data_IF_432189264367
#
_entry.id   IF_432189264367
#
_cell.length_a   1.000
_cell.length_b   1.000
_cell.length_c   1.000
_cell.angle_alpha   90.00
_cell.angle_beta   90.00
_cell.angle_gamma   90.00
#
_symmetry.space_group_name_H-M   'P 1'
#
loop_
_entity.id
_entity.type
_entity.pdbx_description
1 polymer ?
#
# COMPACT_ATOMS: atom_id res chain seq x y z
N UNK A 1 -24.06 6.98 -31.15
CA UNK A 1 -24.17 5.74 -32.05
C UNK A 1 -25.03 6.70 -33.63
N UNK A 2 -24.62 5.94 -35.01
CA UNK A 2 -25.27 6.62 -35.80
C UNK A 2 -27.05 7.25 -35.26
N UNK A 3 -27.21 7.82 -36.37
CA UNK A 3 -28.48 7.93 -36.61
C UNK A 3 -29.37 7.94 -37.78
N UNK A 4 -29.98 6.77 -38.06
CA UNK A 4 -30.44 6.76 -39.37
C UNK A 4 -31.09 7.94 -40.23
N UNK A 5 -30.21 8.17 -41.30
CA UNK A 5 -30.94 8.79 -42.24
C UNK A 5 -32.48 9.46 -42.23
N UNK A 6 -32.78 10.67 -42.21
CA UNK A 6 -34.21 11.42 -42.01
C UNK A 6 -34.58 11.70 -43.61
N UNK A 7 -35.09 10.94 -44.12
CA UNK A 7 -35.51 11.48 -45.55
C UNK A 7 -36.86 12.12 -45.49
N UNK A 8 -37.52 13.66 -45.92
CA UNK A 8 -38.33 14.91 -45.88
C UNK A 8 -38.60 15.14 -47.35
N UNK A 9 -40.13 15.07 -47.04
CA UNK A 9 -40.78 16.05 -49.10
C UNK A 9 -40.63 17.15 -48.42
N UNK A 10 -40.72 18.18 -49.18
CA UNK A 10 -41.31 19.45 -49.25
C UNK A 10 -42.10 20.03 -49.83
N UNK A 11 -43.32 20.54 -50.04
CA UNK A 11 -44.69 21.13 -50.92
C UNK A 11 -44.52 22.55 -50.98
N UNK A 12 -44.89 23.23 -51.91
CA UNK A 12 -45.32 24.47 -52.56
C UNK A 12 -46.44 24.28 -52.13
N UNK A 13 -47.14 26.23 -52.23
CA UNK A 13 -48.33 26.30 -52.56
C UNK A 13 -48.96 25.99 -53.69
N UNK A 14 -48.12 25.13 -55.02
CA UNK A 14 -49.23 24.96 -56.39
C UNK A 14 -49.49 23.56 -56.45
N UNK A 15 -48.79 22.59 -55.22
CA UNK A 15 -48.40 21.13 -55.05
C UNK A 15 -47.72 20.52 -55.27
N UNK A 16 -46.30 21.50 -56.13
CA UNK A 16 -45.00 20.76 -56.26
C UNK A 16 -44.41 20.20 -55.20
N UNK A 17 -43.29 19.00 -55.43
CA UNK A 17 -42.66 18.13 -54.48
C UNK A 17 -41.30 17.87 -54.49
N UNK A 18 -40.39 18.02 -53.64
CA UNK A 18 -38.98 17.77 -54.13
C UNK A 18 -38.71 16.84 -52.51
N UNK A 19 -37.81 16.00 -52.59
CA UNK A 19 -37.48 15.03 -51.65
C UNK A 19 -36.14 14.96 -50.85
N UNK A 20 -35.60 16.00 -49.99
CA UNK A 20 -34.48 16.16 -49.15
C UNK A 20 -33.77 15.05 -47.98
N UNK A 21 -32.84 15.17 -47.41
CA UNK A 21 -32.24 14.27 -46.28
C UNK A 21 -31.92 15.44 -45.24
N UNK A 22 -31.80 15.19 -43.84
CA UNK A 22 -31.32 15.41 -42.39
C UNK A 22 -30.32 14.05 -42.43
N UNK A 23 -29.38 14.63 -42.47
CA UNK A 23 -28.51 13.68 -41.41
C UNK A 23 -28.43 14.01 -40.25
N UNK A 24 -28.31 13.58 -38.71
CA UNK A 24 -27.53 13.53 -37.39
C UNK A 24 -26.37 12.62 -36.80
N UNK A 25 -25.51 13.38 -36.70
CA UNK A 25 -24.54 12.73 -36.42
C UNK A 25 -24.42 12.81 -34.65
N UNK A 26 -24.37 11.87 -33.86
CA UNK A 26 -23.48 11.92 -32.53
C UNK A 26 -21.85 11.95 -32.00
N UNK A 27 -21.64 12.74 -31.77
CA UNK A 27 -20.02 12.07 -31.47
C UNK A 27 -20.49 11.72 -29.58
N UNK A 28 -19.52 10.20 -29.46
CA UNK A 28 -19.68 9.82 -28.09
C UNK A 28 -18.73 10.74 -27.28
N UNK A 29 -19.09 10.62 -26.03
CA UNK A 29 -18.17 11.23 -25.07
C UNK A 29 -17.93 10.34 -24.25
N UNK A 30 -17.06 9.77 -23.84
CA UNK A 30 -16.68 9.36 -23.12
C UNK A 30 -17.08 9.81 -21.36
N UNK A 31 -17.78 8.03 -20.80
CA UNK A 31 -18.30 8.07 -19.32
C UNK A 31 -17.69 7.62 -18.69
N UNK A 32 -16.40 7.01 -18.78
CA UNK A 32 -15.48 5.98 -18.33
C UNK A 32 -15.26 7.31 -16.70
N UNK A 33 -15.20 6.27 -15.88
CA UNK A 33 -14.80 7.21 -14.31
C UNK A 33 -14.24 5.95 -13.78
N UNK A 34 -13.10 6.36 -12.65
CA UNK A 34 -12.33 5.55 -11.87
C UNK A 34 -11.69 6.24 -10.28
N UNK A 35 -12.02 6.47 -9.27
CA UNK A 35 -11.15 7.30 -8.53
C UNK A 35 -10.10 6.03 -7.86
N UNK A 36 -9.18 6.83 -7.28
CA UNK A 36 -7.73 6.09 -6.84
C UNK A 36 -7.93 5.61 -5.58
N UNK A 37 -7.72 4.70 -5.10
CA UNK A 37 -7.47 3.32 -4.09
C UNK A 37 -6.64 4.06 -2.95
N UNK A 38 -6.96 3.54 -1.83
CA UNK A 38 -5.50 3.37 -0.49
C UNK A 38 -6.13 2.15 -0.03
N UNK A 39 -4.96 1.59 0.68
CA UNK A 39 -4.91 0.46 1.46
C UNK A 39 -3.99 0.59 2.28
N UNK A 40 -3.88 -0.04 3.72
CA UNK A 40 -3.04 -0.47 4.73
C UNK A 40 -3.32 -1.38 5.14
N UNK A 41 -2.06 -2.47 5.41
CA UNK A 41 -1.61 -3.09 6.06
C UNK A 41 -0.73 -3.66 6.74
N UNK A 42 -0.97 -4.18 7.72
CA UNK A 42 0.29 -4.65 8.79
C UNK A 42 1.42 -5.53 7.98
N UNK A 43 2.87 -5.07 8.01
CA UNK A 43 3.86 -6.01 7.83
C UNK A 43 3.82 -7.38 8.09
N UNK A 44 4.58 -8.10 7.06
CA UNK A 44 4.12 -9.47 6.59
C UNK A 44 2.92 -10.60 6.60
N UNK A 45 2.35 -9.17 5.88
CA UNK A 45 0.89 -9.13 5.43
C UNK A 45 1.14 -9.19 3.66
N UNK A 46 0.18 -9.84 3.09
CA UNK A 46 0.07 -9.41 1.90
C UNK A 46 -1.49 -8.35 1.92
N UNK A 47 -0.84 -7.11 0.84
CA UNK A 47 -1.62 -6.76 -0.21
C UNK A 47 -2.64 -7.30 -0.80
N UNK A 48 -4.04 -7.24 -1.01
CA UNK A 48 -5.30 -8.13 -2.13
C UNK A 48 -6.13 -6.82 -2.51
N UNK A 49 -6.37 -6.73 -3.40
CA UNK A 49 -7.81 -6.17 -3.72
C UNK A 49 -7.96 -6.16 -4.88
N UNK A 50 -9.12 -5.21 -5.64
CA UNK A 50 -8.96 -4.72 -6.96
C UNK A 50 -9.21 -3.41 -7.50
N UNK A 51 -8.83 -2.63 -8.29
CA UNK A 51 -8.47 -1.26 -8.38
C UNK A 51 -9.44 -0.74 -9.42
N UNK A 52 -10.53 -1.54 -9.90
CA UNK A 52 -11.81 -1.54 -11.30
C UNK A 52 -12.81 -1.57 -9.84
N UNK A 53 -12.79 -1.99 -8.49
CA UNK A 53 -14.17 -2.21 -8.18
C UNK A 53 -14.87 -1.03 -8.02
N UNK A 54 -14.18 0.23 -8.12
CA UNK A 54 -15.12 1.78 -8.23
C UNK A 54 -15.53 2.09 -9.45
N UNK A 55 -15.11 1.65 -10.51
CA UNK A 55 -14.72 1.98 -11.83
C UNK A 55 -16.24 1.81 -12.85
N UNK A 56 -16.83 2.95 -13.46
CA UNK A 56 -17.51 2.61 -14.30
C UNK A 56 -17.60 3.00 -15.34
N UNK A 57 -18.50 2.49 -16.30
CA UNK A 57 -18.62 3.25 -18.14
C UNK A 57 -20.31 2.69 -18.56
N UNK A 58 -20.36 2.92 -19.27
CA UNK A 58 -21.90 2.45 -19.89
C UNK A 58 -21.22 1.43 -21.65
N UNK A 59 -20.21 1.98 -22.03
CA UNK A 59 -19.47 0.95 -22.59
C UNK A 59 -18.76 -0.14 -23.21
N UNK A 60 -18.94 -0.93 -21.65
CA UNK A 60 -18.48 -2.50 -21.84
C UNK A 60 -17.67 -2.69 -20.43
N UNK A 61 -16.80 -4.14 -20.52
CA UNK A 61 -16.19 -4.52 -19.68
C UNK A 61 -14.91 -3.65 -19.72
N UNK A 62 -14.56 -3.40 -18.03
CA UNK A 62 -12.90 -2.43 -18.13
C UNK A 62 -12.04 -3.80 -17.53
N UNK A 63 -10.80 -2.42 -18.14
CA UNK A 63 -9.42 -3.23 -17.93
C UNK A 63 -8.29 -2.82 -17.56
N UNK A 64 -7.70 -3.27 -16.93
CA UNK A 64 -6.43 -2.40 -16.57
C UNK A 64 -5.14 -2.60 -17.78
N UNK A 65 -4.62 -1.92 -18.37
CA UNK A 65 -3.56 -1.85 -19.50
C UNK A 65 -2.29 -2.02 -19.62
N UNK A 66 -2.19 -0.96 -18.27
CA UNK A 66 -0.31 -0.78 -18.00
C UNK A 66 -0.56 0.08 -17.04
N UNK A 67 1.07 0.01 -15.80
CA UNK A 67 0.82 0.84 -14.76
C UNK A 67 2.40 1.19 -14.84
N UNK A 68 2.43 2.12 -13.94
CA UNK A 68 3.22 2.84 -13.38
C UNK A 68 3.87 2.79 -11.66
N UNK A 69 5.35 2.29 -11.54
CA UNK A 69 5.63 2.58 -10.14
C UNK A 69 7.58 2.50 -10.12
N UNK A 70 7.81 3.60 -9.68
CA UNK A 70 8.77 4.15 -9.21
C UNK A 70 9.75 4.64 -10.27
N UNK A 71 8.96 5.48 -10.91
CA UNK A 71 8.89 6.01 -12.36
C UNK A 71 9.38 5.21 -13.34
N UNK A 72 8.94 3.89 -13.52
CA UNK A 72 8.95 2.89 -14.39
C UNK A 72 7.56 2.09 -15.01
N UNK A 73 7.48 1.97 -16.30
CA UNK A 73 5.94 1.74 -16.94
C UNK A 73 6.06 -0.02 -17.16
N UNK A 74 5.17 -0.71 -16.74
CA UNK A 74 4.57 -2.22 -17.10
C UNK A 74 3.49 -1.89 -17.70
N UNK A 75 3.46 -3.35 -18.35
CA UNK A 75 1.70 -3.86 -18.75
C UNK A 75 1.36 -4.63 -17.75
N UNK A 76 0.07 -4.63 -17.72
CA UNK A 76 -0.88 -5.22 -16.66
C UNK A 76 -0.86 -6.64 -16.81
N UNK A 77 -0.50 -7.32 -15.85
CA UNK A 77 0.07 -8.77 -15.60
C UNK A 77 1.17 -9.50 -15.46
N UNK A 78 2.26 -8.02 -15.30
CA UNK A 78 3.62 -7.97 -15.41
C UNK A 78 3.59 -8.05 -13.52
N UNK A 79 4.16 -8.96 -12.94
CA UNK A 79 5.23 -8.87 -11.26
C UNK A 79 6.46 -8.32 -11.78
N UNK A 80 6.52 -7.21 -10.33
CA UNK A 80 7.55 -6.34 -10.72
C UNK A 80 7.96 -5.92 -8.99
N UNK A 81 9.55 -6.55 -9.01
CA UNK A 81 10.31 -6.34 -7.94
C UNK A 81 10.76 -5.32 -7.85
N UNK A 82 10.26 -4.57 -6.70
CA UNK A 82 10.21 -3.03 -5.77
C UNK A 82 11.80 -3.47 -4.31
N UNK A 83 11.98 -2.44 -4.16
CA UNK A 83 12.69 -1.99 -2.50
C UNK A 83 12.01 -2.70 -1.56
N UNK A 84 10.62 -2.42 -1.50
CA UNK A 84 9.75 -2.61 -0.36
C UNK A 84 9.01 -3.99 -0.61
N UNK A 85 8.74 -4.54 -1.83
CA UNK A 85 8.26 -5.76 -1.96
C UNK A 85 8.01 -6.21 -3.64
N UNK A 86 7.20 -7.12 -3.64
CA UNK A 86 6.55 -7.79 -5.33
C UNK A 86 5.44 -7.07 -5.27
N UNK A 87 5.38 -6.78 -6.35
CA UNK A 87 3.98 -5.87 -6.65
C UNK A 87 3.07 -6.81 -8.00
N UNK A 88 2.20 -7.36 -8.60
CA UNK A 88 1.39 -7.47 -9.57
C UNK A 88 -0.06 -6.87 -9.64
N UNK A 89 0.08 -6.48 -10.75
CA UNK A 89 -1.40 -5.63 -11.54
C UNK A 89 -1.81 -6.29 -12.41
N UNK A 90 -3.08 -7.44 -12.24
CA UNK A 90 -3.31 -7.79 -13.16
C UNK A 90 -4.53 -6.76 -14.54
N UNK A 91 -4.79 -7.51 -15.76
CA UNK A 91 -5.63 -6.68 -16.57
C UNK A 91 -7.21 -6.85 -15.95
N UNK A 92 -7.52 -7.44 -15.15
CA UNK A 92 -8.83 -7.72 -14.78
C UNK A 92 -8.95 -6.42 -13.58
N UNK A 93 -7.64 -5.83 -13.08
CA UNK A 93 -7.57 -4.77 -12.27
C UNK A 93 -7.65 -5.73 -10.99
N UNK A 94 -7.14 -6.89 -10.66
CA UNK A 94 -6.64 -7.61 -9.46
C UNK A 94 -5.34 -7.32 -9.21
N UNK A 95 -5.02 -7.14 -7.47
CA UNK A 95 -3.63 -6.88 -7.35
C UNK A 95 -3.15 -7.65 -6.22
N UNK A 96 -1.79 -7.68 -6.83
CA UNK A 96 -1.07 -8.62 -5.15
C UNK A 96 0.04 -7.71 -4.98
N UNK A 97 0.14 -7.26 -3.55
CA UNK A 97 1.45 -6.71 -3.23
C UNK A 97 1.96 -7.42 -1.37
N UNK A 98 3.21 -8.07 -2.06
CA UNK A 98 3.97 -8.74 -0.98
C UNK A 98 4.79 -8.09 -0.09
N UNK A 99 4.72 -7.45 0.91
CA UNK A 99 6.12 -6.70 1.46
C UNK A 99 7.18 -7.47 1.22
N UNK A 100 8.32 -6.91 1.65
CA UNK A 100 9.85 -7.68 2.40
C UNK A 100 9.62 -8.05 3.81
N UNK A 101 10.29 -8.74 3.86
CA UNK A 101 9.82 -9.16 5.58
C UNK A 101 10.52 -8.30 6.37
N UNK A 102 9.64 -7.80 7.43
CA UNK A 102 9.93 -6.52 8.05
C UNK A 102 9.78 -5.39 7.42
N UNK A 103 9.10 -5.21 6.17
CA UNK A 103 9.32 -3.98 5.47
C UNK A 103 7.89 -3.12 6.27
N UNK A 104 8.07 -2.02 6.94
CA UNK A 104 7.12 -1.33 7.09
C UNK A 104 7.51 -0.09 6.53
N UNK A 105 6.27 1.32 6.40
CA UNK A 105 6.53 2.48 5.54
C UNK A 105 5.39 2.32 4.28
N UNK A 106 6.03 2.90 3.28
CA UNK A 106 5.31 3.62 2.06
C UNK A 106 5.78 2.97 1.18
N UNK A 107 4.71 2.32 0.39
CA UNK A 107 5.08 1.83 -0.62
C UNK A 107 5.17 3.10 -2.17
N UNK A 108 5.80 3.24 -2.73
CA UNK A 108 5.88 3.90 -4.72
C UNK A 108 4.56 3.94 -4.76
N UNK A 109 3.94 5.34 -5.22
CA UNK A 109 2.43 5.24 -5.33
C UNK A 109 2.32 4.46 -7.12
N UNK A 110 1.56 3.50 -6.85
CA UNK A 110 1.58 2.89 -8.12
C UNK A 110 0.08 3.74 -9.22
N UNK A 111 0.28 4.29 -10.45
CA UNK A 111 -0.21 5.12 -11.28
C UNK A 111 -0.36 4.38 -12.27
N UNK A 112 -1.66 3.61 -12.64
CA UNK A 112 -2.68 2.85 -13.57
C UNK A 112 -3.44 3.70 -14.55
N UNK A 113 -4.27 3.07 -15.46
CA UNK A 113 -4.22 3.12 -16.93
C UNK A 113 -5.75 2.10 -16.93
N UNK A 114 -6.82 2.44 -16.84
CA UNK A 114 -8.25 1.55 -16.85
C UNK A 114 -8.59 1.96 -18.41
N UNK A 115 -9.21 1.03 -19.22
CA UNK A 115 -9.72 0.96 -20.48
C UNK A 115 -10.61 0.49 -20.37
N UNK A 116 -11.99 0.95 -21.16
CA UNK A 116 -13.41 0.69 -21.71
C UNK A 116 -12.86 0.11 -22.84
N UNK A 117 -14.38 -0.77 -23.25
CA UNK A 117 -14.34 -1.35 -24.68
C UNK A 117 -14.12 -0.33 -25.88
N UNK A 118 -14.80 0.69 -25.50
CA UNK A 118 -14.55 1.69 -26.50
C UNK A 118 -13.35 2.42 -26.90
N UNK A 119 -12.48 2.09 -25.93
CA UNK A 119 -11.20 2.69 -25.74
C UNK A 119 -10.62 4.00 -25.24
N UNK A 120 -11.62 4.43 -24.19
CA UNK A 120 -11.79 5.55 -23.70
C UNK A 120 -10.37 5.33 -22.58
N UNK A 121 -9.60 6.12 -21.93
CA UNK A 121 -9.15 5.78 -20.85
C UNK A 121 -9.05 6.85 -19.52
N UNK A 122 -8.25 6.37 -18.69
CA UNK A 122 -8.33 7.28 -17.50
C UNK A 122 -7.06 6.74 -16.80
N UNK A 123 -6.65 7.39 -15.66
CA UNK A 123 -5.49 7.37 -14.86
C UNK A 123 -5.80 7.84 -13.21
N UNK A 124 -5.66 7.05 -13.03
CA UNK A 124 -5.99 6.67 -11.43
C UNK A 124 -4.64 6.16 -10.32
N UNK A 125 -4.75 5.70 -8.99
CA UNK A 125 -3.69 5.71 -8.01
C UNK A 125 -3.89 4.63 -7.03
N UNK A 126 -3.51 3.59 -7.40
CA UNK A 126 -3.26 2.72 -5.72
C UNK A 126 -1.95 3.46 -4.52
N UNK A 127 -2.47 3.91 -3.55
CA UNK A 127 -1.68 3.89 -2.71
C UNK A 127 -1.64 2.94 -1.15
N UNK A 128 -0.25 2.33 -1.22
CA UNK A 128 -0.02 0.88 -0.38
C UNK A 128 0.46 1.56 1.14
N UNK A 129 0.12 1.34 1.97
CA UNK A 129 0.64 1.90 3.32
C UNK A 129 1.23 0.15 4.29
N UNK A 130 2.28 0.48 4.61
CA UNK A 130 2.61 -1.11 5.63
C UNK A 130 2.84 -0.10 6.47
N UNK A 131 1.84 -0.88 8.16
CA UNK A 131 2.40 -0.83 9.53
C UNK A 131 3.10 -1.31 10.04
N UNK A 132 4.24 -0.87 11.19
CA UNK A 132 4.60 -1.34 12.03
C UNK A 132 3.89 -2.50 12.33
N UNK A 133 4.57 -3.79 12.86
CA UNK A 133 4.19 -4.48 14.11
C UNK A 133 5.46 -5.06 15.12
N UNK A 134 5.34 -5.27 16.17
CA UNK A 134 6.48 -5.27 16.94
C UNK A 134 7.43 -6.60 16.98
N UNK A 135 8.60 -7.02 16.23
CA UNK A 135 8.67 -7.75 16.28
C UNK A 135 9.85 -7.91 17.77
N UNK A 136 10.05 -7.20 18.76
CA UNK A 136 10.71 -7.15 19.75
C UNK A 136 10.05 -8.64 20.69
N UNK A 137 10.83 -9.49 21.28
CA UNK A 137 11.12 -10.57 22.35
C UNK A 137 11.86 -10.53 23.43
N UNK A 138 11.56 -11.05 24.23
CA UNK A 138 12.40 -10.76 25.44
C UNK A 138 11.97 -12.12 26.31
N UNK A 139 13.57 -12.49 26.78
CA UNK A 139 13.04 -13.90 27.73
C UNK A 139 13.76 -13.29 29.09
N UNK A 140 13.11 -13.65 30.43
CA UNK A 140 13.94 -13.36 31.35
C UNK A 140 15.22 -13.46 32.03
N UNK A 141 15.74 -12.43 32.79
CA UNK A 141 17.23 -13.83 32.94
C UNK A 141 16.90 -14.15 34.70
N UNK A 142 17.96 -14.66 34.87
CA UNK A 142 18.56 -15.20 35.91
C UNK A 142 19.98 -15.38 36.32
N UNK A 143 20.07 -14.35 37.43
CA UNK A 143 21.76 -14.45 37.90
C UNK A 143 21.97 -15.15 39.03
N UNK A 144 22.65 -16.11 39.59
CA UNK A 144 23.37 -16.65 40.62
C UNK A 144 24.81 -16.69 40.90
N UNK A 145 24.64 -15.75 41.89
CA UNK A 145 26.09 -16.01 42.32
C UNK A 145 26.70 -16.27 43.79
N UNK A 146 28.04 -16.34 44.02
CA UNK A 146 28.56 -16.66 45.40
C UNK A 146 28.37 -15.25 46.08
N UNK A 147 28.53 -15.09 47.45
CA UNK A 147 28.27 -14.58 48.47
C UNK A 147 30.25 -13.38 48.15
N UNK A 148 29.68 -12.05 48.34
CA UNK A 148 31.27 -11.34 48.39
C UNK A 148 31.78 -11.43 46.36
N UNK A 149 31.12 -11.68 45.60
CA UNK A 149 31.33 -11.54 44.06
C UNK A 149 30.43 -10.44 43.36
N UNK A 150 31.31 -10.37 42.32
CA UNK A 150 30.53 -9.09 41.40
C UNK A 150 29.86 -9.95 40.16
N UNK A 151 28.36 -9.82 39.76
CA UNK A 151 27.37 -10.45 39.93
C UNK A 151 27.69 -9.31 38.17
N UNK A 152 27.88 -9.77 36.89
CA UNK A 152 27.97 -9.24 35.48
C UNK A 152 26.83 -10.21 34.37
N UNK A 153 26.21 -9.52 34.00
CA UNK A 153 25.32 -10.27 32.81
C UNK A 153 24.86 -9.20 31.77
N UNK A 154 24.15 -9.38 30.85
CA UNK A 154 23.68 -8.23 29.43
C UNK A 154 22.37 -9.27 29.61
N UNK A 155 21.45 -8.07 30.12
CA UNK A 155 19.99 -8.43 30.22
C UNK A 155 19.20 -8.36 28.39
N UNK A 156 19.93 -7.97 27.57
CA UNK A 156 19.82 -7.91 26.26
C UNK A 156 20.02 -9.70 25.30
N UNK A 157 20.74 -10.21 25.83
CA UNK A 157 21.16 -11.56 25.59
C UNK A 157 20.33 -12.61 25.11
N UNK A 158 19.05 -12.29 25.49
CA UNK A 158 17.62 -13.08 25.19
C UNK A 158 16.85 -12.46 24.68
N UNK A 159 17.05 -10.97 24.09
CA UNK A 159 16.67 -10.16 23.60
C UNK A 159 16.68 -10.24 21.81
N UNK A 160 15.28 -10.36 21.15
CA UNK A 160 15.83 -10.11 19.61
C UNK A 160 14.46 -9.15 19.33
N UNK A 161 15.33 -8.59 17.89
CA UNK A 161 13.84 -8.11 16.94
C UNK A 161 14.29 -7.68 15.64
N UNK A 162 13.55 -7.30 14.34
CA UNK A 162 14.21 -7.37 13.28
C UNK A 162 13.79 -5.63 13.15
N UNK A 163 13.53 -4.51 14.25
CA UNK A 163 13.46 -3.32 13.83
C UNK A 163 14.29 -2.69 14.42
N UNK A 164 15.80 -3.10 14.36
CA UNK A 164 16.25 -2.55 14.76
C UNK A 164 17.90 -2.56 16.02
N UNK A 165 18.15 -1.89 16.32
CA UNK A 165 18.88 -2.12 17.63
C UNK A 165 18.40 -2.01 19.09
N UNK A 166 18.40 -2.98 19.72
CA UNK A 166 17.81 -2.91 21.26
C UNK A 166 18.58 -2.12 22.09
N UNK A 167 18.23 -1.53 22.95
CA UNK A 167 18.40 -1.02 24.15
C UNK A 167 17.73 -0.71 25.16
N UNK A 168 18.28 -0.85 26.00
CA UNK A 168 17.88 -0.75 27.82
C UNK A 168 17.49 1.21 27.83
N UNK A 169 16.27 1.84 28.13
CA UNK A 169 15.96 2.55 28.47
C UNK A 169 15.80 2.88 29.81
N UNK A 170 15.43 2.42 30.39
CA UNK A 170 15.09 2.41 32.25
C UNK A 170 15.38 1.50 32.99
N UNK A 171 15.05 1.14 34.05
CA UNK A 171 15.05 0.21 35.25
C UNK A 171 14.25 0.52 36.54
N UNK A 172 13.63 -0.96 36.92
CA UNK A 172 13.14 -0.41 38.14
C UNK A 172 14.04 -0.78 39.80
N UNK A 173 14.06 -0.04 40.72
CA UNK A 173 14.86 -0.64 41.70
C UNK A 173 13.82 -0.32 43.04
N UNK A 174 13.36 -1.26 44.14
CA UNK A 174 12.68 -0.94 45.12
C UNK A 174 11.19 -0.12 44.80
N UNK A 175 10.63 0.25 43.69
CA UNK A 175 9.71 0.97 43.62
C UNK A 175 9.93 2.09 43.03
N UNK A 176 11.21 2.39 42.37
CA UNK A 176 11.97 3.46 41.86
C UNK A 176 12.61 3.68 40.67
N UNK A 177 12.32 4.40 39.46
CA UNK A 177 12.32 4.27 37.93
C UNK A 177 13.88 5.12 38.01
N UNK A 178 14.90 4.50 37.52
CA UNK A 178 16.39 4.86 36.95
C UNK A 178 16.19 5.11 35.46
N UNK A 179 17.10 5.81 34.85
CA UNK A 179 17.24 5.61 33.48
C UNK A 179 18.85 4.45 33.28
N UNK A 180 18.44 4.22 32.09
CA UNK A 180 19.62 3.42 31.57
C UNK A 180 20.91 3.57 32.03
N UNK A 181 22.07 3.80 32.96
CA UNK A 181 23.79 4.21 32.80
C UNK A 181 23.73 4.81 34.53
N UNK A 182 22.72 4.85 35.56
CA UNK A 182 22.88 5.37 36.48
C UNK A 182 22.84 3.95 37.44
N UNK A 183 23.91 4.45 38.56
CA UNK A 183 24.29 3.62 39.41
C UNK A 183 23.10 3.81 40.52
N UNK A 184 22.78 2.65 40.91
CA UNK A 184 21.53 2.54 42.58
C UNK A 184 22.27 1.40 43.12
N UNK A 185 22.29 2.68 44.35
CA UNK A 185 22.93 1.68 45.93
C UNK A 185 21.67 0.95 46.48
N UNK A 186 22.33 -0.41 47.16
CA UNK A 186 21.05 -1.16 47.64
C UNK A 186 21.91 -1.66 48.92
N UNK A 187 20.91 -1.94 49.75
CA UNK A 187 21.73 -2.41 51.14
C UNK A 187 22.75 -3.66 51.03
N UNK A 188 22.46 -4.59 49.94
CA UNK A 188 22.89 -5.46 49.09
C UNK A 188 24.22 -5.20 48.53
N UNK A 189 24.65 -4.05 47.98
CA UNK A 189 25.52 -4.02 47.23
C UNK A 189 25.02 -3.09 45.80
N UNK A 190 26.11 -2.22 44.82
CA UNK A 190 25.62 -1.75 43.97
C UNK A 190 25.07 -1.85 42.51
N UNK A 191 24.21 -1.63 42.05
CA UNK A 191 23.95 -2.09 40.51
C UNK A 191 23.78 -1.19 39.98
N UNK A 192 24.67 -1.20 38.70
CA UNK A 192 24.43 -0.28 37.30
C UNK A 192 23.83 -1.21 36.06
N UNK A 193 22.97 -0.68 35.41
CA UNK A 193 22.22 -1.18 34.07
C UNK A 193 22.74 -0.20 32.91
N UNK A 194 23.56 -0.62 31.96
CA UNK A 194 23.81 0.35 31.08
C UNK A 194 22.91 0.36 30.24
N UNK A 195 22.74 1.26 28.65
CA UNK A 195 22.00 1.20 28.00
C UNK A 195 22.49 0.13 26.69
N UNK A 196 23.05 -0.46 26.86
CA UNK A 196 23.56 -1.66 26.20
C UNK A 196 23.53 -2.82 26.72
N UNK A 197 22.78 -2.73 27.90
CA UNK A 197 21.98 -3.98 28.86
C UNK A 197 23.14 -4.53 29.73
N UNK A 198 24.58 -4.12 29.69
CA UNK A 198 25.19 -4.73 30.56
C UNK A 198 25.16 -4.32 32.28
#
# INVERSE_FOLDING_TARGET
GAVPVITYTVTDGAGDTQSSTLTISVTPVSDLSDDSETVTIAEDTIATGNVLDNAATADGPLTVTSFTVGGNTYNAGDTVTLTEGELTLNTDGSYTFTPNDNFNGAVPVITYIVTDSAGDTQSSTLTISVTPVSDLSDDSETVTIAEDTIATGNVLDNAETADGPLTVTSFTVGGNTYSAGDTVTLTEGELTLNTDGS
#
